data_IF_705672795845
#
_entry.id   IF_705672795845
#
_cell.length_a   1.000
_cell.length_b   1.000
_cell.length_c   1.000
_cell.angle_alpha   90.00
_cell.angle_beta   90.00
_cell.angle_gamma   90.00
#
_symmetry.space_group_name_H-M   'P 1'
#
loop_
_entity.id
_entity.type
_entity.pdbx_description
1 polymer ?
#
# COMPACT_ATOMS: atom_id res chain seq x y z
N UNK A 1 -2.10 2.63 -11.92
CA UNK A 1 -1.16 3.10 -13.70
C UNK A 1 -0.83 1.76 -13.94
N UNK A 2 -1.31 1.41 -15.25
CA UNK A 2 -1.66 0.35 -16.39
C UNK A 2 0.14 0.00 -16.60
N UNK A 3 0.73 -1.33 -16.98
CA UNK A 3 1.79 -1.36 -17.31
C UNK A 3 2.35 -0.56 -18.34
N UNK A 4 1.80 -0.48 -19.29
CA UNK A 4 1.31 0.01 -20.69
C UNK A 4 1.79 1.43 -20.65
N UNK A 5 1.43 2.21 -19.86
CA UNK A 5 1.60 3.14 -19.46
C UNK A 5 2.43 4.06 -18.89
N UNK A 6 3.25 3.20 -17.88
CA UNK A 6 4.54 3.37 -16.91
C UNK A 6 5.29 3.27 -18.49
N UNK A 7 5.18 2.19 -19.09
CA UNK A 7 6.38 2.05 -20.18
C UNK A 7 6.12 3.16 -21.38
N UNK A 8 5.41 3.46 -21.53
CA UNK A 8 5.01 5.08 -22.53
C UNK A 8 5.89 6.04 -22.22
N UNK A 9 5.80 6.09 -20.73
CA UNK A 9 6.01 7.49 -20.09
C UNK A 9 7.46 7.43 -19.98
N UNK A 10 8.14 5.98 -19.32
CA UNK A 10 9.50 6.19 -19.23
C UNK A 10 10.38 5.93 -20.74
N UNK A 11 9.71 5.42 -21.47
CA UNK A 11 10.00 5.60 -23.23
C UNK A 11 10.18 7.38 -23.66
N UNK A 12 9.05 7.68 -23.02
CA UNK A 12 9.05 9.18 -23.76
C UNK A 12 10.14 10.44 -22.86
N UNK A 13 10.83 9.81 -21.93
CA UNK A 13 11.52 10.49 -20.83
C UNK A 13 12.83 10.71 -21.98
N UNK A 14 13.09 9.95 -22.96
CA UNK A 14 14.21 9.49 -23.79
C UNK A 14 15.93 9.40 -22.81
N UNK A 15 15.83 8.77 -22.01
CA UNK A 15 15.97 8.72 -20.96
C UNK A 15 16.57 7.60 -19.61
N UNK A 16 17.80 6.99 -19.40
CA UNK A 16 17.49 6.09 -18.44
C UNK A 16 17.50 6.59 -17.11
N UNK A 17 17.18 5.50 -16.21
CA UNK A 17 17.03 6.54 -14.91
C UNK A 17 17.00 5.11 -13.74
N UNK A 18 16.33 5.95 -12.80
CA UNK A 18 17.21 4.75 -11.47
C UNK A 18 16.37 3.19 -11.59
N UNK A 19 15.42 3.18 -11.64
CA UNK A 19 14.70 2.17 -11.69
C UNK A 19 14.22 1.10 -13.32
N UNK A 20 14.90 2.04 -14.38
CA UNK A 20 14.78 1.41 -15.37
C UNK A 20 16.09 1.76 -16.47
N UNK A 21 16.10 1.00 -17.26
CA UNK A 21 17.42 0.58 -18.09
C UNK A 21 16.73 -0.32 -19.78
N UNK A 22 17.27 0.95 -20.77
CA UNK A 22 16.99 0.47 -22.30
C UNK A 22 17.94 -0.41 -22.58
N UNK A 23 18.15 -1.55 -23.43
CA UNK A 23 18.37 -2.39 -24.21
C UNK A 23 18.42 -2.47 -25.35
N UNK A 24 18.74 -2.44 -26.32
CA UNK A 24 18.58 -3.14 -28.13
C UNK A 24 17.84 -4.02 -28.21
N UNK A 25 18.55 -5.05 -27.29
CA UNK A 25 18.10 -6.46 -27.43
C UNK A 25 18.53 -7.48 -26.33
N UNK A 26 18.01 -8.26 -26.53
CA UNK A 26 18.22 -9.49 -24.86
C UNK A 26 20.03 -9.88 -24.76
N UNK A 27 20.47 -10.03 -23.87
CA UNK A 27 21.30 -9.94 -23.26
C UNK A 27 22.51 -11.23 -24.05
N UNK A 28 23.60 -11.18 -24.79
CA UNK A 28 23.84 -12.72 -25.19
C UNK A 28 25.13 -12.99 -24.20
N UNK A 29 25.55 -12.74 -23.22
CA UNK A 29 26.38 -12.90 -22.43
C UNK A 29 24.61 -13.28 -20.94
N UNK A 30 25.03 -14.41 -20.22
CA UNK A 30 23.90 -14.40 -18.62
C UNK A 30 24.78 -13.55 -17.64
N UNK A 31 26.02 -13.45 -17.73
CA UNK A 31 26.61 -12.69 -16.42
C UNK A 31 26.46 -11.26 -16.95
N UNK A 32 26.59 -10.65 -17.98
CA UNK A 32 25.61 -9.35 -18.18
C UNK A 32 24.26 -8.82 -17.58
N UNK A 33 23.60 -10.11 -18.42
CA UNK A 33 22.19 -9.68 -17.83
C UNK A 33 21.67 -10.31 -16.23
N UNK A 34 22.69 -10.98 -15.50
CA UNK A 34 22.68 -11.23 -14.37
C UNK A 34 23.24 -9.91 -13.41
N UNK A 35 23.62 -9.28 -13.86
CA UNK A 35 24.79 -8.22 -13.41
C UNK A 35 23.67 -7.04 -13.46
N UNK A 36 23.05 -6.72 -14.67
CA UNK A 36 21.94 -5.99 -14.56
C UNK A 36 21.44 -5.87 -13.98
N UNK A 37 20.03 -6.73 -13.92
CA UNK A 37 18.95 -7.69 -12.91
C UNK A 37 19.51 -7.30 -11.62
N UNK A 38 20.47 -7.85 -11.11
CA UNK A 38 21.08 -7.65 -9.73
C UNK A 38 21.35 -6.08 -9.38
N UNK A 39 21.76 -5.27 -10.33
CA UNK A 39 22.01 -3.73 -10.10
C UNK A 39 20.63 -2.92 -10.08
N UNK A 40 19.45 -3.58 -10.75
CA UNK A 40 18.25 -2.94 -10.47
C UNK A 40 17.59 -3.55 -9.50
N UNK A 41 17.55 -5.06 -8.91
CA UNK A 41 16.73 -4.95 -8.10
C UNK A 41 17.43 -4.86 -6.43
N UNK A 42 18.61 -4.17 -6.83
CA UNK A 42 19.50 -3.71 -5.47
C UNK A 42 18.97 -2.39 -5.63
N UNK A 43 18.51 -1.47 -6.31
CA UNK A 43 18.55 0.14 -6.33
C UNK A 43 17.87 0.13 -5.51
N UNK A 44 17.61 1.41 -4.52
CA UNK A 44 16.62 1.88 -4.41
C UNK A 44 15.37 2.97 -4.45
N UNK A 45 14.44 2.09 -4.49
CA UNK A 45 13.64 2.20 -5.61
C UNK A 45 12.17 2.18 -4.40
N UNK A 46 10.85 2.56 -4.66
CA UNK A 46 9.74 2.10 -4.15
C UNK A 46 9.08 1.75 -4.99
N UNK A 47 8.82 0.33 -5.44
CA UNK A 47 8.18 0.16 -7.61
C UNK A 47 8.82 -0.94 -7.92
N UNK A 48 7.90 -1.92 -8.99
CA UNK A 48 9.06 -2.04 -9.73
C UNK A 48 9.80 -1.48 -10.98
N UNK A 49 10.94 -2.36 -10.97
CA UNK A 49 12.22 -2.34 -12.00
C UNK A 49 11.94 -2.67 -13.53
N UNK A 50 12.33 -2.01 -14.14
CA UNK A 50 12.05 -2.02 -15.76
C UNK A 50 13.22 -2.32 -16.68
N UNK A 51 13.27 -3.85 -16.99
CA UNK A 51 14.87 -3.55 -18.14
C UNK A 51 14.02 -3.58 -19.44
N UNK A 52 14.37 -3.09 -20.39
CA UNK A 52 13.43 -2.82 -21.69
C UNK A 52 13.91 -2.90 -22.92
N UNK A 53 13.53 -3.67 -23.27
CA UNK A 53 14.53 -4.35 -24.98
C UNK A 53 13.76 -3.77 -26.02
N UNK A 54 14.32 -3.60 -26.64
CA UNK A 54 14.15 -2.86 -28.15
C UNK A 54 13.68 -1.29 -28.74
N UNK A 55 14.55 -0.93 -27.62
CA UNK A 55 14.78 0.64 -27.40
C UNK A 55 16.47 0.78 -27.16
N UNK A 56 16.92 2.25 -27.91
CA UNK A 56 18.36 2.12 -28.69
C UNK A 56 19.02 3.42 -26.78
N UNK A 57 19.75 3.48 -27.14
CA UNK A 57 20.66 4.19 -25.91
C UNK A 57 19.79 5.71 -26.10
N UNK A 58 19.42 6.00 -26.83
CA UNK A 58 18.61 7.59 -27.64
C UNK A 58 17.02 7.39 -27.20
N UNK A 59 16.41 6.42 -26.48
CA UNK A 59 15.09 5.97 -25.83
C UNK A 59 14.27 5.92 -27.34
N UNK A 60 14.40 5.50 -28.31
CA UNK A 60 14.19 5.82 -30.00
C UNK A 60 13.56 3.98 -29.79
N UNK A 61 12.39 3.36 -29.64
CA UNK A 61 12.20 2.66 -30.26
C UNK A 61 12.32 1.63 -31.22
N UNK A 62 13.40 0.55 -31.56
CA UNK A 62 13.90 -0.24 -32.93
C UNK A 62 12.77 -1.14 -32.88
N UNK A 63 12.12 -1.90 -31.94
CA UNK A 63 11.63 -3.09 -31.93
C UNK A 63 12.66 -4.51 -31.67
N UNK A 64 12.18 -5.38 -30.84
CA UNK A 64 13.04 -5.71 -30.15
C UNK A 64 13.25 -7.14 -31.10
N UNK A 65 14.29 -7.24 -31.69
CA UNK A 65 15.44 -8.37 -32.61
C UNK A 65 15.09 -9.73 -31.46
N UNK A 66 14.45 -11.03 -32.76
CA UNK A 66 15.14 -12.04 -32.69
C UNK A 66 16.15 -13.07 -32.22
N UNK A 67 17.46 -12.56 -32.46
CA UNK A 67 18.59 -12.64 -31.97
C UNK A 67 18.91 -12.73 -30.46
N UNK A 68 19.24 -13.86 -30.07
CA UNK A 68 19.25 -13.79 -28.48
C UNK A 68 18.16 -13.61 -27.25
N UNK A 69 16.98 -13.08 -27.97
CA UNK A 69 15.48 -13.17 -27.42
C UNK A 69 15.34 -14.16 -26.30
N UNK A 70 15.43 -13.83 -25.33
CA UNK A 70 14.98 -14.81 -24.17
C UNK A 70 13.72 -15.27 -23.84
N UNK A 71 12.89 -16.47 -23.70
CA UNK A 71 11.80 -16.32 -23.08
C UNK A 71 11.66 -16.73 -21.66
N UNK A 72 11.05 -16.65 -21.24
CA UNK A 72 10.28 -16.51 -19.41
C UNK A 72 11.11 -17.52 -18.78
N UNK A 73 10.81 -18.53 -19.04
CA UNK A 73 11.68 -19.86 -18.65
C UNK A 73 13.21 -20.18 -18.80
N UNK A 74 13.97 -19.69 -19.83
CA UNK A 74 15.13 -19.49 -20.17
C UNK A 74 15.55 -18.37 -19.27
N UNK A 75 15.09 -17.43 -18.92
CA UNK A 75 15.36 -16.10 -17.70
C UNK A 75 15.03 -16.74 -16.36
N UNK A 76 14.41 -17.68 -16.31
CA UNK A 76 13.92 -18.53 -14.51
C UNK A 76 15.33 -19.33 -14.51
N UNK A 77 15.58 -20.04 -15.48
CA UNK A 77 16.67 -21.22 -15.51
C UNK A 77 17.98 -20.33 -15.36
N UNK A 78 18.16 -19.36 -16.05
CA UNK A 78 19.43 -18.56 -15.74
C UNK A 78 19.76 -18.13 -14.49
N UNK A 79 18.93 -17.95 -14.02
CA UNK A 79 18.74 -17.27 -12.36
C UNK A 79 18.97 -18.87 -10.95
N UNK A 80 18.43 -19.66 -11.70
CA UNK A 80 17.91 -20.66 -10.68
C UNK A 80 19.49 -21.13 -10.76
N UNK A 81 20.30 -21.41 -11.90
CA UNK A 81 21.44 -22.24 -12.12
C UNK A 81 22.39 -21.68 -11.06
N UNK A 82 21.89 -20.10 -11.07
CA UNK A 82 23.53 -19.52 -9.97
C UNK A 82 23.16 -19.43 -8.46
N UNK A 83 24.27 -19.62 -7.40
CA UNK A 83 24.48 -19.85 -5.93
C UNK A 83 24.00 -18.22 -5.42
N UNK A 84 22.93 -18.04 -5.61
CA UNK A 84 22.10 -16.64 -4.71
C UNK A 84 22.50 -17.26 -3.13
N UNK A 85 22.26 -16.12 -2.37
CA UNK A 85 22.36 -16.42 -1.13
C UNK A 85 21.09 -16.01 -0.69
N UNK A 86 20.92 -17.31 0.19
CA UNK A 86 19.41 -17.67 0.85
C UNK A 86 19.28 -18.93 -0.20
N UNK A 87 19.70 -18.79 -1.13
CA UNK A 87 18.56 -19.34 -2.78
C UNK A 87 17.78 -18.02 -3.27
N UNK A 88 17.78 -17.52 -2.62
CA UNK A 88 16.84 -16.21 -3.18
C UNK A 88 17.31 -15.17 -4.26
N UNK A 89 16.79 -15.45 -5.51
CA UNK A 89 16.92 -14.49 -6.90
C UNK A 89 16.07 -13.72 -6.81
N UNK A 90 16.30 -12.55 -7.92
CA UNK A 90 15.09 -11.87 -7.91
C UNK A 90 13.46 -12.30 -9.01
N UNK A 91 13.02 -11.67 -8.53
CA UNK A 91 11.62 -12.29 -8.88
C UNK A 91 11.48 -11.21 -10.38
N UNK A 92 11.37 -11.89 -11.21
CA UNK A 92 10.82 -11.39 -13.12
C UNK A 92 9.56 -12.02 -13.46
N UNK A 93 9.31 -11.43 -14.24
CA UNK A 93 8.52 -11.47 -15.35
C UNK A 93 8.41 -10.44 -16.78
N UNK A 94 8.89 -11.20 -17.49
CA UNK A 94 8.59 -10.86 -18.95
C UNK A 94 7.57 -10.53 -19.80
N UNK A 95 6.78 -9.53 -20.50
CA UNK A 95 5.77 -9.53 -21.37
C UNK A 95 6.16 -8.65 -22.41
N UNK A 96 5.68 -8.85 -24.08
CA UNK A 96 6.06 -8.31 -25.03
C UNK A 96 4.84 -7.20 -24.95
N UNK A 97 5.24 -6.04 -25.17
CA UNK A 97 4.03 -5.21 -25.78
C UNK A 97 4.42 -4.73 -27.11
N UNK A 98 3.26 -4.11 -27.41
CA UNK A 98 3.44 -3.04 -28.77
C UNK A 98 3.34 -1.53 -28.42
N UNK A 99 4.30 -0.98 -28.96
CA UNK A 99 4.58 0.17 -28.84
C UNK A 99 4.34 0.79 -30.50
N UNK A 100 3.52 1.72 -30.45
CA UNK A 100 3.30 1.65 -31.98
C UNK A 100 2.95 0.59 -32.83
N UNK A 101 4.13 0.49 -33.96
CA UNK A 101 3.82 -0.93 -34.30
C UNK A 101 4.75 -1.84 -34.55
N UNK A 102 5.87 -1.55 -34.03
CA UNK A 102 7.01 -2.05 -33.04
C UNK A 102 6.34 -3.25 -31.69
N UNK A 103 7.37 -4.11 -31.65
CA UNK A 103 7.12 -5.33 -30.59
C UNK A 103 8.72 -4.65 -29.76
N UNK A 104 7.98 -4.73 -28.25
CA UNK A 104 8.86 -4.70 -27.53
C UNK A 104 8.84 -5.18 -26.15
N UNK A 105 10.08 -5.96 -25.28
CA UNK A 105 9.88 -7.20 -24.21
C UNK A 105 9.99 -5.77 -23.48
N UNK A 106 9.33 -6.14 -22.33
CA UNK A 106 9.44 -5.57 -20.78
C UNK A 106 10.01 -6.67 -20.10
N UNK A 107 11.32 -6.69 -19.54
CA UNK A 107 11.27 -7.26 -18.09
C UNK A 107 10.81 -6.87 -16.83
N UNK A 108 10.01 -7.15 -16.09
CA UNK A 108 9.53 -6.45 -14.96
C UNK A 108 10.47 -6.84 -13.95
N UNK A 109 11.02 -6.18 -12.95
CA UNK A 109 11.69 -7.04 -11.52
C UNK A 109 11.01 -6.54 -10.69
N UNK A 110 10.25 -7.62 -9.86
CA UNK A 110 9.73 -7.03 -8.18
C UNK A 110 9.81 -6.54 -7.28
N UNK A 111 9.61 -5.50 -7.07
CA UNK A 111 9.74 -4.96 -5.61
C UNK A 111 9.43 -5.41 -4.93
N UNK A 112 10.81 -6.37 -4.18
CA UNK A 112 10.63 -7.60 -2.72
C UNK A 112 11.80 -6.95 -1.52
N UNK A 113 11.17 -6.89 -0.66
CA UNK A 113 12.23 -6.54 0.50
C UNK A 113 13.16 -7.80 1.14
N UNK A 114 13.87 -8.25 0.08
CA UNK A 114 14.87 -9.45 0.10
C UNK A 114 16.11 -8.85 -0.58
N UNK A 115 16.09 -7.55 -0.47
CA UNK A 115 17.69 -7.26 -0.51
C UNK A 115 18.69 -7.37 0.65
N UNK A 116 20.28 -7.27 0.41
CA UNK A 116 20.32 -7.35 -0.76
C UNK A 116 20.70 -8.62 -1.87
N UNK A 117 20.25 -8.84 -2.98
CA UNK A 117 20.59 -10.27 -3.82
C UNK A 117 22.11 -9.91 -4.48
N UNK A 118 22.79 -11.31 -4.03
CA UNK A 118 24.28 -11.56 -4.82
C UNK A 118 24.29 -12.83 -4.68
N UNK A 119 25.32 -12.90 -5.10
CA UNK A 119 26.05 -13.94 -5.75
C UNK A 119 27.10 -14.82 -4.08
N UNK A 120 26.87 -15.87 -4.33
CA UNK A 120 27.82 -16.79 -3.26
C UNK A 120 29.17 -17.73 -3.90
N UNK A 121 29.10 -17.68 -5.01
CA UNK A 121 30.34 -18.06 -6.05
C UNK A 121 30.33 -16.78 -7.48
N UNK A 122 31.88 -16.99 -7.69
CA UNK A 122 31.75 -16.39 -8.99
C UNK A 122 31.05 -17.04 -10.01
N UNK A 123 30.46 -15.65 -10.81
CA UNK A 123 29.73 -16.39 -12.20
C UNK A 123 30.93 -15.61 -13.57
N UNK A 124 31.68 -16.74 -14.33
CA UNK A 124 32.37 -16.38 -15.03
C UNK A 124 32.49 -17.26 -16.41
N UNK A 125 31.98 -15.76 -17.65
CA UNK A 125 31.52 -16.17 -19.33
C UNK A 125 32.44 -15.35 -19.87
N UNK A 126 32.91 -15.75 -21.29
CA UNK A 126 33.28 -15.65 -22.17
C UNK A 126 32.79 -14.04 -22.96
N UNK A 127 33.14 -13.29 -23.12
CA UNK A 127 32.69 -12.46 -23.84
C UNK A 127 33.49 -12.21 -25.28
N UNK A 128 34.80 -12.44 -24.95
CA UNK A 128 35.90 -12.32 -26.00
C UNK A 128 36.90 -13.28 -26.35
N UNK A 129 37.65 -13.82 -26.87
CA UNK A 129 38.60 -14.96 -26.84
C UNK A 129 39.53 -14.55 -25.52
N UNK A 130 39.91 -13.57 -25.59
CA UNK A 130 40.86 -12.39 -24.56
C UNK A 130 40.02 -11.84 -23.76
N UNK A 131 38.88 -12.05 -23.24
CA UNK A 131 38.21 -11.63 -22.38
C UNK A 131 37.46 -11.95 -21.87
N UNK A 132 36.86 -12.24 -20.29
CA UNK A 132 35.63 -12.93 -19.86
C UNK A 132 35.01 -11.50 -19.17
N UNK A 133 33.82 -11.87 -19.03
CA UNK A 133 33.06 -11.06 -17.93
C UNK A 133 32.51 -11.89 -16.76
N UNK A 134 32.86 -10.78 -15.26
CA UNK A 134 33.21 -12.00 -13.93
C UNK A 134 32.15 -11.27 -12.87
N UNK A 135 31.03 -11.71 -12.22
CA UNK A 135 30.47 -11.21 -11.36
C UNK A 135 31.04 -11.85 -9.98
N UNK A 136 31.72 -11.54 -9.40
CA UNK A 136 32.25 -11.25 -7.92
C UNK A 136 31.53 -12.26 -6.81
N UNK A 137 31.85 -12.79 -6.59
CA UNK A 137 30.81 -13.85 -4.84
C UNK A 137 30.57 -12.52 -3.82
N UNK A 138 29.79 -12.93 -3.38
CA UNK A 138 29.77 -11.57 -2.44
C UNK A 138 29.81 -9.90 -2.61
N UNK A 139 30.05 -9.89 -3.48
CA UNK A 139 30.03 -8.41 -3.97
C UNK A 139 28.73 -7.85 -4.30
N UNK A 140 28.07 -6.98 -3.44
CA UNK A 140 26.92 -6.17 -3.47
C UNK A 140 26.77 -5.52 -4.91
N UNK A 141 26.08 -5.73 -5.69
CA UNK A 141 26.02 -4.61 -7.01
C UNK A 141 24.63 -3.78 -6.81
N UNK A 142 24.56 -2.47 -6.97
CA UNK A 142 23.18 -1.40 -6.69
C UNK A 142 23.90 -0.61 -8.46
N UNK A 143 22.39 0.10 -8.61
CA UNK A 143 22.44 1.15 -9.48
C UNK A 143 21.84 2.31 -8.56
N UNK A 144 22.80 3.72 -9.46
CA UNK A 144 22.57 4.84 -8.59
C UNK A 144 22.14 5.54 -10.24
N UNK A 145 20.85 6.09 -10.30
CA UNK A 145 20.33 6.61 -11.60
C UNK A 145 20.58 5.86 -12.72
N UNK A 146 21.43 6.30 -13.74
CA UNK A 146 21.51 5.44 -14.58
C UNK A 146 22.86 4.37 -14.67
N UNK A 147 23.62 4.36 -13.46
CA UNK A 147 24.90 3.98 -13.68
C UNK A 147 24.50 2.69 -12.21
N UNK A 148 25.04 1.67 -13.20
CA UNK A 148 25.52 0.14 -12.60
C UNK A 148 26.64 0.57 -11.64
N UNK A 149 26.99 -0.43 -10.23
CA UNK A 149 27.88 -0.94 -9.81
C UNK A 149 28.72 -1.50 -10.59
N UNK A 150 30.16 -1.26 -10.54
CA UNK A 150 31.11 -2.03 -11.61
C UNK A 150 31.50 -3.22 -11.58
N UNK A 151 31.35 -4.52 -11.99
CA UNK A 151 31.23 -5.57 -11.70
C UNK A 151 32.99 -6.18 -11.26
N UNK A 152 34.10 -5.25 -10.99
CA UNK A 152 35.56 -5.41 -9.80
C UNK A 152 35.39 -4.46 -9.23
N UNK A 153 33.41 -3.84 -8.01
CA UNK A 153 33.63 -2.90 -6.92
C UNK A 153 32.23 -3.43 -6.69
N UNK A 154 31.69 -3.00 -5.54
CA UNK A 154 30.70 -3.14 -4.58
C UNK A 154 30.06 -1.94 -4.74
N UNK A 155 29.14 -2.01 -4.44
CA UNK A 155 27.97 -0.09 -3.61
C UNK A 155 29.05 -0.21 -2.48
N UNK A 156 28.40 1.33 -2.41
CA UNK A 156 28.89 1.66 -0.83
C UNK A 156 28.54 1.11 0.28
N UNK A 157 29.10 1.23 1.50
CA UNK A 157 28.41 0.94 2.42
C UNK A 157 27.03 1.52 3.02
N UNK A 158 27.02 2.82 2.54
CA UNK A 158 25.28 3.36 2.69
C UNK A 158 24.12 2.76 2.26
N UNK A 159 24.49 2.37 0.91
CA UNK A 159 23.57 1.88 -0.59
C UNK A 159 23.29 0.29 0.48
N UNK A 160 24.47 -0.12 1.03
CA UNK A 160 24.22 -1.38 1.60
C UNK A 160 23.64 -1.61 2.97
N UNK A 161 23.99 -0.52 3.75
CA UNK A 161 22.98 -0.45 5.01
C UNK A 161 21.59 -0.15 4.46
N UNK A 162 21.15 0.63 3.70
CA UNK A 162 20.24 0.90 3.07
C UNK A 162 19.20 -0.84 2.58
N UNK A 163 20.21 -0.93 1.88
CA UNK A 163 19.11 -2.30 1.66
C UNK A 163 18.72 -3.87 3.04
N UNK A 164 19.78 -3.74 3.69
CA UNK A 164 19.26 -4.27 4.95
C UNK A 164 18.70 -4.06 5.78
N UNK A 165 18.70 -2.38 5.86
CA UNK A 165 17.46 -1.85 6.74
C UNK A 165 15.51 -2.43 6.10
N UNK A 166 16.01 -2.09 4.24
CA UNK A 166 14.78 -2.85 4.12
C UNK A 166 14.35 -3.88 4.26
N UNK A 167 15.17 -4.92 4.46
CA UNK A 167 15.12 -6.21 4.29
C UNK A 167 14.91 -6.52 5.91
N UNK A 168 15.12 -5.89 7.14
CA UNK A 168 14.92 -6.21 8.30
C UNK A 168 13.30 -4.95 8.32
N UNK A 169 12.66 -4.72 7.76
CA UNK A 169 11.47 -3.82 7.74
C UNK A 169 11.77 -2.31 8.21
N UNK A 170 13.16 -1.84 8.70
CA UNK A 170 13.68 -0.72 9.27
C UNK A 170 13.27 0.66 8.54
N UNK A 171 13.17 0.51 7.24
CA UNK A 171 13.17 1.96 6.86
C UNK A 171 11.44 2.06 6.30
N UNK A 172 10.56 1.24 7.41
CA UNK A 172 9.07 1.57 7.12
C UNK A 172 9.11 2.55 8.44
N UNK A 173 8.07 3.60 8.56
CA UNK A 173 7.38 4.54 9.61
C UNK A 173 7.16 3.67 10.48
N UNK A 174 7.18 4.10 12.02
CA UNK A 174 6.76 3.59 12.96
C UNK A 174 5.36 3.49 12.86
N UNK A 175 4.55 4.48 12.25
CA UNK A 175 2.94 4.69 11.79
C UNK A 175 2.18 3.39 10.82
N UNK A 176 3.16 3.34 9.94
CA UNK A 176 3.04 2.09 8.56
C UNK A 176 3.16 0.80 9.20
N UNK A 177 4.46 0.45 10.19
CA UNK A 177 4.27 -1.02 10.87
C UNK A 177 3.80 -0.89 11.86
N UNK A 178 3.08 0.16 12.82
CA UNK A 178 1.64 -0.30 13.31
C UNK A 178 0.61 -0.51 12.82
N UNK A 179 -0.01 0.31 11.60
CA UNK A 179 -0.79 -0.42 10.88
C UNK A 179 -0.90 -2.04 10.62
N UNK A 180 0.51 -2.43 9.98
CA UNK A 180 0.60 -3.42 9.37
C UNK A 180 0.46 -4.60 10.92
N UNK A 181 0.87 -4.29 12.19
CA UNK A 181 0.69 -4.85 13.49
C UNK A 181 -0.77 -5.08 13.95
N UNK A 182 -1.29 -4.22 13.80
CA UNK A 182 -2.96 -3.99 13.83
C UNK A 182 -3.84 -4.97 12.99
N UNK A 183 -3.17 -5.37 12.14
CA UNK A 183 -4.21 -6.63 11.31
C UNK A 183 -3.38 -8.20 11.77
N UNK A 184 -1.99 -8.03 12.50
CA UNK A 184 -2.04 -9.27 13.10
C UNK A 184 -2.06 -9.25 14.52
N UNK A 185 -3.58 -9.33 14.91
CA UNK A 185 -4.13 -9.00 16.21
C UNK A 185 -3.92 -10.27 17.22
N UNK A 186 -4.05 -11.29 16.59
CA UNK A 186 -3.74 -12.61 17.24
C UNK A 186 -2.15 -12.20 17.69
N UNK A 187 -0.86 -11.72 17.21
CA UNK A 187 0.17 -11.43 18.09
C UNK A 187 0.23 -10.34 19.24
N UNK A 188 -0.50 -9.62 19.50
CA UNK A 188 -0.52 -8.53 20.69
C UNK A 188 -1.00 -9.59 22.03
N UNK A 189 -0.20 -8.57 22.82
CA UNK A 189 -0.30 -9.26 24.40
C UNK A 189 -0.79 -7.93 25.10
N UNK A 190 -1.45 -8.18 26.04
CA UNK A 190 -1.96 -6.99 26.91
C UNK A 190 -1.24 -7.38 28.43
N UNK A 191 -1.18 -6.46 28.96
CA UNK A 191 -0.09 -6.36 30.56
C UNK A 191 -1.78 -6.47 31.10
N UNK A 192 -1.39 -6.38 32.97
CA UNK A 192 -2.29 -6.23 33.68
C UNK A 192 -3.36 -4.71 34.11
N UNK A 193 -3.05 -3.93 33.32
CA UNK A 193 -3.43 -2.44 33.13
C UNK A 193 -4.34 -2.35 32.11
N UNK A 194 -4.40 -3.33 31.23
CA UNK A 194 -4.80 -3.41 29.78
C UNK A 194 -3.84 -2.59 28.50
N UNK A 195 -2.84 -2.41 28.57
CA UNK A 195 -1.81 -1.66 28.00
C UNK A 195 -1.65 -3.14 26.74
N UNK A 196 -1.82 -2.59 25.40
CA UNK A 196 -1.46 -4.02 24.49
C UNK A 196 -0.25 -3.59 24.07
N UNK A 197 0.80 -4.89 23.97
CA UNK A 197 2.20 -4.48 23.15
C UNK A 197 1.98 -5.72 21.99
N UNK A 198 2.70 -5.52 21.17
CA UNK A 198 3.11 -6.71 19.67
C UNK A 198 4.49 -7.33 20.73
N UNK A 199 4.07 -8.86 20.11
CA UNK A 199 4.93 -9.51 20.67
C UNK A 199 6.57 -9.78 20.26
N UNK A 200 6.46 -9.33 19.11
CA UNK A 200 7.69 -9.39 18.00
C UNK A 200 7.82 -8.14 18.15
N UNK A 201 7.45 -7.16 18.36
CA UNK A 201 7.91 -5.29 18.34
C UNK A 201 7.56 -4.33 20.11
N UNK A 202 7.34 -5.25 21.11
CA UNK A 202 6.93 -4.72 22.56
C UNK A 202 7.12 -3.28 22.69
N UNK A 203 8.14 -2.37 21.97
CA UNK A 203 7.86 -1.20 22.04
C UNK A 203 6.64 -0.44 21.04
N UNK A 204 5.66 -1.21 20.41
CA UNK A 204 5.07 -0.47 19.75
C UNK A 204 3.32 -1.14 21.08
N UNK A 205 3.02 -0.02 21.16
CA UNK A 205 2.17 -0.03 22.29
C UNK A 205 0.28 0.99 22.18
N UNK A 206 -0.26 0.44 22.61
CA UNK A 206 -2.09 0.23 22.46
C UNK A 206 -2.24 0.62 23.56
N UNK A 207 -2.80 2.14 24.22
CA UNK A 207 -3.45 2.18 25.51
C UNK A 207 -5.02 3.07 25.55
N UNK A 208 -6.01 2.79 26.48
CA UNK A 208 -7.06 3.60 26.57
C UNK A 208 -6.37 5.21 27.17
N UNK A 209 -7.09 6.17 26.62
CA UNK A 209 -6.67 7.47 27.25
C UNK A 209 -7.84 8.46 27.02
N UNK A 210 -8.22 9.23 27.80
CA UNK A 210 -8.98 10.34 28.39
C UNK A 210 -9.24 10.95 26.89
N UNK A 211 -10.65 11.22 26.30
CA UNK A 211 -10.67 11.79 25.11
C UNK A 211 -11.26 13.29 25.31
N UNK A 212 -10.14 14.21 25.90
CA UNK A 212 -10.63 15.45 26.70
C UNK A 212 -11.00 16.54 25.13
N UNK A 213 -10.10 16.07 23.58
CA UNK A 213 -10.36 17.44 22.77
C UNK A 213 -11.58 17.09 21.64
N UNK A 214 -12.12 15.78 21.52
CA UNK A 214 -12.86 15.06 20.74
C UNK A 214 -14.41 15.45 21.12
N UNK A 215 -14.33 15.88 22.09
CA UNK A 215 -16.34 15.89 22.69
C UNK A 215 -17.27 16.21 21.43
N UNK A 216 -18.37 15.83 21.22
CA UNK A 216 -19.47 15.72 20.41
C UNK A 216 -19.52 14.98 19.06
N UNK A 217 -18.27 13.93 19.00
CA UNK A 217 -18.18 13.11 17.90
C UNK A 217 -19.43 11.93 18.20
N UNK A 218 -19.73 11.81 19.48
CA UNK A 218 -20.96 10.97 20.00
C UNK A 218 -22.50 11.63 19.39
N UNK A 219 -22.22 12.43 19.39
CA UNK A 219 -23.66 13.40 18.75
C UNK A 219 -23.70 13.62 17.30
N UNK A 220 -22.45 12.96 16.38
CA UNK A 220 -22.53 13.39 14.75
C UNK A 220 -23.90 12.37 14.53
N UNK A 221 -24.23 12.59 13.13
CA UNK A 221 -25.31 11.70 12.64
C UNK A 221 -25.78 10.39 12.43
N UNK A 222 -24.07 9.34 12.20
CA UNK A 222 -24.13 8.15 12.24
C UNK A 222 -24.43 7.70 13.46
N UNK A 223 -24.20 8.25 14.61
CA UNK A 223 -24.23 7.80 16.14
C UNK A 223 -25.60 8.08 16.50
N UNK A 224 -26.61 9.10 16.39
CA UNK A 224 -27.87 9.85 16.40
C UNK A 224 -28.95 8.52 16.86
N UNK A 225 -29.08 7.84 15.67
CA UNK A 225 -30.32 6.95 16.25
C UNK A 225 -29.59 5.71 16.98
N UNK A 226 -28.33 5.61 17.84
CA UNK A 226 -28.38 4.96 18.42
C UNK A 226 -28.94 5.34 19.94
N UNK A 227 -28.68 6.73 20.02
CA UNK A 227 -28.79 7.78 21.38
C UNK A 227 -30.16 7.36 22.08
N UNK A 228 -31.22 7.10 21.46
CA UNK A 228 -32.21 7.15 21.79
C UNK A 228 -33.07 8.58 21.86
N UNK A 229 -34.43 8.68 22.00
CA UNK A 229 -34.92 10.23 22.44
C UNK A 229 -34.72 10.30 23.67
N UNK A 230 -34.17 9.97 24.69
CA UNK A 230 -34.14 10.01 26.19
C UNK A 230 -33.15 9.78 27.21
N UNK A 231 -31.65 9.92 26.79
CA UNK A 231 -30.30 10.36 27.46
C UNK A 231 -29.78 11.43 26.95
N UNK A 232 -29.43 12.14 28.49
CA UNK A 232 -28.82 13.27 28.33
C UNK A 232 -26.71 13.19 28.80
N UNK A 233 -27.24 11.42 28.46
CA UNK A 233 -25.59 10.84 29.37
C UNK A 233 -25.41 9.56 28.65
N UNK A 234 -26.00 9.04 27.80
CA UNK A 234 -25.84 7.49 27.57
C UNK A 234 -24.63 7.60 26.26
N UNK A 235 -24.07 8.58 25.99
CA UNK A 235 -23.12 8.53 25.29
C UNK A 235 -21.60 8.63 25.63
N UNK A 236 -20.43 8.19 25.55
CA UNK A 236 -19.21 8.73 25.46
C UNK A 236 -17.92 8.41 24.60
N UNK A 237 -17.24 9.92 24.70
CA UNK A 237 -16.10 9.72 23.71
C UNK A 237 -15.16 8.82 24.83
N UNK A 238 -14.27 8.15 23.75
CA UNK A 238 -12.60 8.29 24.84
C UNK A 238 -11.71 7.84 23.49
N UNK A 239 -10.48 7.54 24.07
CA UNK A 239 -9.52 7.90 22.75
C UNK A 239 -8.78 6.47 23.40
N UNK A 240 -8.17 5.50 21.94
CA UNK A 240 -6.90 4.92 21.89
C UNK A 240 -5.78 5.53 21.76
N UNK A 241 -4.69 5.31 22.44
CA UNK A 241 -3.50 6.47 22.24
C UNK A 241 -2.31 5.17 21.97
N UNK A 242 -1.43 5.16 20.74
CA UNK A 242 -0.89 4.42 20.03
C UNK A 242 0.42 4.64 20.01
N UNK A 243 1.39 4.07 20.79
CA UNK A 243 3.27 4.60 21.12
C UNK A 243 3.70 3.76 20.40
N UNK A 244 5.28 4.47 19.82
CA UNK A 244 6.12 3.83 19.58
C UNK A 244 7.52 4.01 20.77
N UNK A 245 7.99 3.69 21.03
CA UNK A 245 8.35 3.43 22.75
C UNK A 245 6.97 4.54 23.29
N UNK A 246 7.86 5.99 23.47
CA UNK A 246 7.15 6.91 24.34
C UNK A 246 6.65 8.08 23.60
N UNK A 247 6.83 7.52 22.15
CA UNK A 247 6.55 8.69 21.55
C UNK A 247 5.39 7.93 20.85
N UNK A 248 4.03 8.99 21.06
CA UNK A 248 2.75 8.99 20.63
C UNK A 248 2.73 9.00 19.02
N UNK A 249 2.36 8.06 18.09
CA UNK A 249 2.09 8.00 16.63
C UNK A 249 0.81 8.34 16.42
N UNK A 250 -0.54 7.81 17.06
CA UNK A 250 -1.67 8.24 16.51
C UNK A 250 -2.70 8.37 17.71
N UNK A 251 -3.39 8.66 17.41
CA UNK A 251 -4.97 8.74 18.37
C UNK A 251 -6.23 8.19 17.47
N UNK A 252 -6.70 7.30 18.37
CA UNK A 252 -8.15 6.96 17.90
C UNK A 252 -9.03 7.45 18.40
N UNK A 253 -10.53 8.51 17.83
CA UNK A 253 -11.26 8.76 18.89
C UNK A 253 -12.30 7.28 18.65
N UNK A 254 -13.01 6.98 19.55
CA UNK A 254 -14.28 5.69 19.97
C UNK A 254 -15.51 6.32 20.37
N UNK A 255 -16.63 5.94 20.01
CA UNK A 255 -17.33 6.80 21.03
C UNK A 255 -17.92 5.28 21.54
N UNK A 256 -18.65 4.78 22.50
CA UNK A 256 -19.24 4.36 23.05
C UNK A 256 -20.77 4.35 23.35
N UNK A 257 -21.78 3.87 23.00
CA UNK A 257 -23.03 4.30 23.08
C UNK A 257 -24.02 2.87 23.51
N UNK A 258 -25.38 3.39 23.73
CA UNK A 258 -26.03 2.11 24.14
C UNK A 258 -25.76 1.59 25.93
N UNK A 259 -25.35 2.48 26.34
CA UNK A 259 -24.61 2.05 27.50
C UNK A 259 -23.91 1.50 28.22
N UNK A 260 -22.43 1.40 27.11
CA UNK A 260 -21.38 0.90 27.22
C UNK A 260 -21.41 -0.76 25.88
N UNK A 261 -22.68 -0.79 25.31
CA UNK A 261 -22.58 -2.18 24.50
C UNK A 261 -22.45 -2.16 23.44
N UNK A 262 -22.38 -1.05 22.63
CA UNK A 262 -22.00 -0.80 21.13
C UNK A 262 -20.31 0.09 21.35
N UNK A 263 -19.34 -0.11 20.52
CA UNK A 263 -18.44 0.66 20.46
C UNK A 263 -17.54 0.92 19.12
N UNK A 264 -17.26 1.67 19.11
CA UNK A 264 -17.74 2.01 16.85
C UNK A 264 -15.78 2.97 17.08
N UNK A 265 -15.23 2.69 16.41
CA UNK A 265 -13.66 3.28 16.06
C UNK A 265 -14.63 5.29 14.90
N UNK A 266 -14.14 6.05 15.70
CA UNK A 266 -15.23 6.91 14.96
C UNK A 266 -14.79 7.13 13.05
N UNK A 267 -16.00 6.88 12.70
CA UNK A 267 -15.41 6.84 10.95
C UNK A 267 -14.73 8.26 10.41
N UNK A 268 -14.10 8.02 9.35
CA UNK A 268 -13.91 9.57 8.52
C UNK A 268 -15.17 9.85 7.85
N UNK A 269 -14.88 11.02 7.44
CA UNK A 269 -16.23 11.45 6.96
C UNK A 269 -16.02 12.98 5.68
N UNK A 270 -16.65 12.67 4.52
CA UNK A 270 -16.85 13.44 3.51
C UNK A 270 -17.38 14.69 3.53
N UNK A 271 -17.83 15.80 2.97
CA UNK A 271 -18.72 16.35 2.37
C UNK A 271 -19.52 16.14 1.13
N UNK A 272 -20.61 15.79 1.06
CA UNK A 272 -21.80 15.61 -0.12
C UNK A 272 -22.33 16.74 -0.41
N UNK A 273 -22.45 17.87 -0.62
CA UNK A 273 -22.94 18.89 -0.95
C UNK A 273 -23.29 19.51 0.11
N UNK A 274 -24.25 20.04 0.75
CA UNK A 274 -25.04 19.48 1.91
C UNK A 274 -25.33 19.32 2.99
N UNK A 275 -24.45 17.92 2.35
CA UNK A 275 -24.51 16.57 3.36
C UNK A 275 -23.12 16.06 3.94
N UNK A 276 -23.36 15.17 4.52
CA UNK A 276 -21.95 14.30 5.43
C UNK A 276 -22.21 13.44 4.66
N UNK A 277 -21.26 12.38 4.70
CA UNK A 277 -21.31 11.03 4.39
C UNK A 277 -20.16 10.40 5.19
N UNK A 278 -20.04 9.38 6.02
CA UNK A 278 -19.26 8.76 7.40
C UNK A 278 -18.75 7.42 6.67
N UNK A 279 -17.70 6.98 6.93
CA UNK A 279 -17.07 6.12 6.20
C UNK A 279 -15.59 5.61 6.77
N UNK A 280 -15.37 4.36 6.86
CA UNK A 280 -13.63 3.75 6.58
C UNK A 280 -13.45 3.97 5.06
N UNK A 281 -12.12 3.49 5.07
CA UNK A 281 -11.27 3.76 3.64
C UNK A 281 -10.60 2.07 4.59
N UNK A 282 -10.87 0.88 3.66
CA UNK A 282 -9.85 -0.57 4.57
C UNK A 282 -8.43 -0.53 4.68
N UNK A 283 -7.85 0.51 4.17
CA UNK A 283 -6.38 0.53 4.66
C UNK A 283 -6.10 1.64 5.47
N UNK A 284 -7.31 2.24 6.15
CA UNK A 284 -7.52 3.14 7.08
C UNK A 284 -7.09 3.14 8.56
N UNK A 285 -5.79 3.21 8.93
CA UNK A 285 -5.40 3.50 10.60
C UNK A 285 -6.86 2.86 11.37
N UNK A 286 -7.82 3.70 11.40
CA UNK A 286 -9.00 3.43 12.08
C UNK A 286 -9.85 2.47 11.40
N UNK A 287 -9.73 1.49 10.53
CA UNK A 287 -10.66 0.36 10.05
C UNK A 287 -9.49 -0.61 10.73
N UNK A 288 -8.48 -0.06 10.16
CA UNK A 288 -7.48 -1.52 11.12
C UNK A 288 -7.41 -1.94 12.21
N UNK A 289 -7.56 -0.40 13.17
CA UNK A 289 -8.42 -0.24 14.31
C UNK A 289 -9.28 -0.74 15.00
N UNK A 290 -10.31 -0.90 13.94
CA UNK A 290 -11.66 -1.08 14.67
C UNK A 290 -11.39 -2.63 14.11
N UNK A 291 -11.32 -3.59 12.80
CA UNK A 291 -11.02 -4.56 13.33
C UNK A 291 -10.08 -5.45 14.32
N UNK A 292 -8.85 -4.60 14.83
CA UNK A 292 -8.50 -4.60 16.37
C UNK A 292 -9.04 -5.07 17.48
N UNK A 293 -9.63 -4.17 17.16
CA UNK A 293 -10.73 -4.18 18.77
C UNK A 293 -12.04 -5.32 18.53
N UNK A 294 -12.37 -5.43 17.35
CA UNK A 294 -13.48 -6.51 16.93
C UNK A 294 -12.83 -8.16 17.39
N UNK A 295 -11.22 -8.60 17.29
CA UNK A 295 -10.70 -9.21 17.57
C UNK A 295 -10.62 -9.46 18.80
N UNK A 296 -10.39 -8.44 19.85
CA UNK A 296 -9.89 -8.44 20.88
C UNK A 296 -10.91 -8.28 22.40
N UNK A 297 -12.00 -7.43 21.92
CA UNK A 297 -12.93 -7.16 22.96
C UNK A 297 -14.39 -7.62 22.03
N UNK A 298 -14.92 -8.12 20.72
CA UNK A 298 -16.30 -8.21 20.72
C UNK A 298 -16.50 -9.57 19.70
N UNK A 299 -17.07 -10.55 19.62
CA UNK A 299 -17.85 -11.35 18.66
C UNK A 299 -18.88 -10.68 17.77
N UNK A 300 -18.68 -9.40 17.53
CA UNK A 300 -20.02 -8.32 16.77
C UNK A 300 -19.32 -7.19 16.47
N UNK A 301 -19.50 -7.05 15.00
CA UNK A 301 -19.35 -5.80 14.45
C UNK A 301 -20.26 -5.07 14.92
N UNK A 302 -19.94 -3.65 15.55
CA UNK A 302 -21.01 -2.58 15.94
C UNK A 302 -21.23 -1.17 15.33
N UNK A 303 -20.45 -1.64 13.89
CA UNK A 303 -20.24 -0.78 12.41
C UNK A 303 -21.57 -1.02 12.19
N UNK A 304 -22.44 -1.99 12.00
CA UNK A 304 -23.13 -2.67 11.17
C UNK A 304 -24.50 -2.62 11.91
N UNK A 305 -25.73 -2.66 11.16
CA UNK A 305 -27.15 -2.08 11.58
C UNK A 305 -27.12 -1.43 12.85
N UNK A 306 -26.72 -0.46 12.41
CA UNK A 306 -26.96 0.82 13.29
C UNK A 306 -28.53 1.21 13.19
N UNK A 307 -29.26 1.68 13.98
CA UNK A 307 -30.54 1.84 13.82
C UNK A 307 -30.52 4.06 13.28
N UNK A 308 -31.79 4.28 12.11
CA UNK A 308 -32.18 5.30 11.68
C UNK A 308 -32.95 5.82 12.81
N UNK A 309 -32.87 7.35 13.36
CA UNK A 309 -33.65 7.84 13.73
C UNK A 309 -34.73 7.95 13.95
N UNK A 310 -35.28 8.21 12.17
CA UNK A 310 -36.55 8.22 12.01
C UNK A 310 -37.52 6.95 11.23
N UNK A 311 -36.82 5.97 11.42
CA UNK A 311 -37.11 4.56 10.81
C UNK A 311 -36.78 3.57 11.89
N UNK A 312 -37.55 2.03 11.06
CA UNK A 312 -37.35 0.72 11.93
C UNK A 312 -36.34 0.29 11.09
N UNK A 313 -35.48 0.83 9.75
CA UNK A 313 -34.79 0.32 8.80
C UNK A 313 -33.32 0.44 9.71
N UNK A 314 -32.45 -0.26 9.51
CA UNK A 314 -30.96 -0.05 9.96
C UNK A 314 -29.99 0.13 9.13
N UNK A 315 -28.67 0.48 9.25
CA UNK A 315 -27.58 0.98 8.29
C UNK A 315 -26.39 -0.09 8.84
N UNK A 316 -25.23 -0.07 7.76
CA UNK A 316 -24.05 -0.07 8.25
C UNK A 316 -23.41 0.90 7.81
N UNK A 317 -22.22 0.97 8.71
CA UNK A 317 -20.76 2.17 7.85
C UNK A 317 -20.51 1.90 6.73
N UNK A 318 -20.61 2.45 6.12
CA UNK A 318 -19.89 2.26 4.48
C UNK A 318 -18.36 2.06 4.97
N UNK A 319 -17.94 1.34 3.78
CA UNK A 319 -16.45 1.02 3.50
C UNK A 319 -15.93 1.04 2.49
N UNK A 320 -15.29 1.28 1.68
CA UNK A 320 -14.53 1.89 0.45
C UNK A 320 -12.94 0.65 0.75
N UNK A 321 -13.25 0.07 -0.14
CA UNK A 321 -11.77 -0.48 -0.66
C UNK A 321 -10.31 0.71 -1.38
N UNK A 322 -10.73 1.74 -1.55
CA UNK A 322 -9.65 2.50 -1.68
C UNK A 322 -10.27 3.90 -1.62
N UNK A 323 -9.03 4.89 -1.33
CA UNK A 323 -10.25 6.16 -2.30
C UNK A 323 -10.11 6.78 -3.71
N UNK A 324 -9.79 5.67 -4.68
CA UNK A 324 -10.16 6.19 -5.72
C UNK A 324 -12.17 5.63 -5.90
N UNK A 325 -11.91 4.18 -5.26
CA UNK A 325 -13.33 4.33 -4.94
C UNK A 325 -14.45 4.96 -4.11
N UNK A 326 -13.83 5.88 -2.81
CA UNK A 326 -14.30 6.93 -2.46
C UNK A 326 -15.10 7.91 -3.52
N UNK A 327 -13.98 8.41 -4.36
CA UNK A 327 -13.86 9.58 -5.17
C UNK A 327 -15.00 9.34 -6.01
N UNK A 328 -14.97 8.06 -6.59
CA UNK A 328 -15.88 7.76 -8.07
C UNK A 328 -17.56 7.91 -6.86
N UNK A 329 -17.71 7.19 -5.74
CA UNK A 329 -19.12 7.49 -4.98
C UNK A 329 -19.26 8.91 -4.81
N UNK A 330 -18.29 9.73 -4.78
CA UNK A 330 -18.55 11.51 -3.95
C UNK A 330 -19.22 12.11 -5.34
N UNK A 331 -18.47 11.70 -6.49
CA UNK A 331 -18.88 12.17 -7.81
C UNK A 331 -20.25 11.42 -8.42
N UNK A 332 -20.08 10.12 -8.11
CA UNK A 332 -21.96 9.87 -8.32
C UNK A 332 -22.92 10.62 -7.16
N UNK A 333 -22.60 10.42 -6.05
CA UNK A 333 -23.51 11.36 -5.29
C UNK A 333 -24.16 12.12 -5.71
N UNK A 334 -23.02 13.16 -6.07
CA UNK A 334 -22.89 14.77 -6.71
C UNK A 334 -24.35 14.63 -7.70
N UNK A 335 -24.38 13.96 -8.45
CA UNK A 335 -25.40 13.70 -9.93
C UNK A 335 -26.97 13.44 -9.58
N UNK A 336 -26.98 12.75 -7.89
CA UNK A 336 -28.31 12.22 -8.00
C UNK A 336 -28.58 13.20 -6.78
N UNK A 337 -27.67 14.07 -5.92
CA UNK A 337 -28.14 15.43 -5.03
C UNK A 337 -28.48 16.63 -5.93
N UNK A 338 -29.34 17.20 -5.58
CA UNK A 338 -29.31 18.55 -6.48
C UNK A 338 -28.37 19.53 -5.57
N UNK A 339 -27.56 19.69 -5.62
CA UNK A 339 -26.38 20.28 -5.11
C UNK A 339 -26.67 21.84 -4.76
N UNK A 340 -27.10 22.60 -3.13
CA UNK A 340 -27.58 23.41 -2.73
C UNK A 340 -26.38 24.02 -2.31
N UNK A 341 -25.60 24.07 -1.89
CA UNK A 341 -24.21 24.48 -1.11
C UNK A 341 -22.90 23.02 -1.26
N UNK A 342 -21.47 23.90 -0.82
CA UNK A 342 -20.67 22.99 -0.67
C UNK A 342 -20.20 22.52 0.38
N UNK A 343 -21.08 23.40 1.58
CA UNK A 343 -20.89 23.14 3.06
C UNK A 343 -21.90 21.86 3.79
N UNK A 344 -21.17 21.29 4.23
CA UNK A 344 -22.89 20.65 5.32
C UNK A 344 -23.35 21.43 6.15
N UNK A 345 -24.82 21.42 6.19
CA UNK A 345 -25.74 21.83 6.77
C UNK A 345 -25.38 21.87 7.79
N UNK A 346 -25.70 22.68 8.99
CA UNK A 346 -25.95 23.20 10.29
C UNK A 346 -27.15 22.51 11.21
N UNK A 347 -28.41 22.27 10.22
CA UNK A 347 -29.28 22.11 10.95
C UNK A 347 -29.26 20.53 11.13
N UNK A 348 -29.53 19.98 12.20
CA UNK A 348 -29.21 18.64 12.80
C UNK A 348 -30.79 17.92 11.60
N UNK A 349 -31.35 18.09 11.83
CA UNK A 349 -33.13 17.76 11.34
C UNK A 349 -32.72 17.58 9.54
N UNK A 350 -32.40 18.28 8.77
CA UNK A 350 -31.78 18.07 7.40
C UNK A 350 -30.13 17.64 7.18
N UNK A 351 -29.78 17.79 8.17
CA UNK A 351 -28.18 16.71 7.77
C UNK A 351 -28.78 15.71 8.18
N UNK A 352 -29.22 15.34 9.31
CA UNK A 352 -29.74 13.12 9.52
C UNK A 352 -30.69 12.98 7.66
N UNK A 353 -31.41 13.58 7.61
CA UNK A 353 -32.27 13.65 6.35
C UNK A 353 -31.30 13.38 5.41
N UNK A 354 -29.88 14.21 4.73
CA UNK A 354 -29.01 14.01 3.97
C UNK A 354 -28.36 12.78 3.94
N UNK A 355 -28.09 12.58 5.34
CA UNK A 355 -27.34 11.12 5.36
C UNK A 355 -27.70 10.09 4.86
N UNK A 356 -28.83 9.93 5.56
CA UNK A 356 -29.22 8.57 5.30
C UNK A 356 -30.52 8.50 3.71
N UNK A 357 -30.08 9.85 3.04
CA UNK A 357 -30.37 9.89 1.61
C UNK A 357 -29.27 9.14 0.95
N UNK A 358 -27.88 9.41 1.74
CA UNK A 358 -26.39 9.16 0.95
C UNK A 358 -26.18 7.59 1.16
N UNK A 359 -26.70 6.93 2.25
CA UNK A 359 -26.52 5.82 2.27
C UNK A 359 -27.51 5.02 1.44
N UNK A 360 -28.75 5.63 1.12
CA UNK A 360 -29.02 4.66 0.07
C UNK A 360 -28.93 4.84 -0.93
N UNK A 361 -28.33 6.22 -1.20
CA UNK A 361 -27.21 6.28 -2.49
C UNK A 361 -26.36 5.31 -2.66
N UNK A 362 -25.46 5.07 -1.73
CA UNK A 362 -24.45 4.38 -1.26
C UNK A 362 -24.71 2.78 -1.89
N UNK A 363 -25.46 2.23 -1.52
CA UNK A 363 -26.22 1.25 -1.38
C UNK A 363 -26.83 0.61 -2.98
N UNK A 364 -26.93 2.19 -3.47
CA UNK A 364 -27.33 1.76 -5.34
C UNK A 364 -26.16 1.64 -5.87
N UNK A 365 -24.49 2.53 -5.36
CA UNK A 365 -23.72 2.63 -5.85
C UNK A 365 -22.59 1.08 -6.04
N UNK A 366 -22.96 0.83 -4.95
CA UNK A 366 -22.56 -0.62 -4.70
C UNK A 366 -23.17 -1.62 -5.66
N UNK A 367 -24.51 -1.82 -5.82
CA UNK A 367 -24.84 -2.68 -6.91
C UNK A 367 -24.94 -2.02 -8.00
N UNK A 368 -24.34 -1.16 -8.15
CA UNK A 368 -24.18 -1.29 -9.70
C UNK A 368 -22.58 -1.65 -10.21
N UNK A 369 -21.82 -2.25 -9.35
CA UNK A 369 -20.45 -2.69 -9.69
C UNK A 369 -20.44 -4.33 -9.49
N UNK A 370 -21.87 -4.70 -8.81
CA UNK A 370 -21.60 -6.31 -9.20
C UNK A 370 -22.35 -6.88 -10.40
N UNK A 371 -22.29 -5.91 -11.44
CA UNK A 371 -22.97 -5.92 -12.88
C UNK A 371 -21.68 -5.90 -13.90
#
# INVERSE_FOLDING_TARGET
MELQDTIKELINSKKEGQYWDFKESHHANNAELIHDIICLANTEHQGDRFLIYGVNNSGEVIGVPSKNRKTQAQLIDTFRAQSFSDQLYPDISLKSIKYDDKEIDVLTIKNQPHKPYYITKDITEPKQPSKQVVIRAHHIYSRVMDSNTPQNSSANSKQIEQMWRERFGLTQPPLEKLRLYLNDAENWAHDDEGKFYYKYHPEFTIQSTEAFAEQGCETLEWARGEIGYSYTSGNNTYCWTFYYHNTKLFQCVCCNFDGGKKNIVNPDWSAVGSGRIYYYLKDSFEYCFHNFMLNHFKDRDDSKNLNRVTSSQNFDIPVFESENQLQDFLSFSKTKLNIKSNEPTLDNKEQNRLFYELLDIYTEFQNQKEI
#
